data_IF_386965392822
#
_entry.id   IF_386965392822
#
_cell.length_a   1.000
_cell.length_b   1.000
_cell.length_c   1.000
_cell.angle_alpha   90.00
_cell.angle_beta   90.00
_cell.angle_gamma   90.00
#
_symmetry.space_group_name_H-M   'P 1'
#
loop_
_entity.id
_entity.type
_entity.pdbx_description
1 polymer ?
#
# COMPACT_ATOMS: atom_id res chain seq x y z
N UNK A 1 11.86 7.33 -27.31
CA UNK A 1 11.04 5.83 -27.96
C UNK A 1 11.12 5.11 -26.65
N UNK A 2 9.68 4.88 -26.20
CA UNK A 2 9.23 4.89 -24.88
C UNK A 2 8.90 2.94 -25.06
N UNK A 3 9.65 2.31 -24.47
CA UNK A 3 9.30 0.57 -24.44
C UNK A 3 8.95 0.56 -22.72
N UNK A 4 7.70 0.94 -22.36
CA UNK A 4 7.01 0.76 -21.10
C UNK A 4 6.54 -0.82 -21.11
N UNK A 5 7.25 -2.12 -20.52
CA UNK A 5 6.77 -3.04 -20.46
C UNK A 5 5.92 -3.48 -19.36
N UNK A 6 4.75 -4.04 -19.75
CA UNK A 6 3.93 -4.03 -18.86
C UNK A 6 3.82 -5.65 -18.68
N UNK A 7 4.18 -6.18 -17.14
CA UNK A 7 4.09 -7.84 -17.16
C UNK A 7 2.56 -7.91 -16.97
N UNK A 8 2.05 -8.76 -17.75
CA UNK A 8 0.84 -9.41 -17.41
C UNK A 8 0.91 -10.84 -17.11
N UNK A 9 0.20 -10.74 -15.76
CA UNK A 9 0.57 -11.97 -15.49
C UNK A 9 -1.11 -12.68 -15.61
N UNK A 10 -0.86 -13.77 -16.45
CA UNK A 10 -2.14 -14.75 -16.80
C UNK A 10 -2.45 -16.00 -15.68
N UNK A 11 -3.47 -15.55 -15.13
CA UNK A 11 -4.01 -16.86 -14.23
C UNK A 11 -4.65 -17.29 -15.35
N UNK A 12 -4.59 -18.71 -15.41
CA UNK A 12 -4.91 -19.81 -16.26
C UNK A 12 -6.36 -20.58 -14.94
N UNK A 13 -7.62 -20.46 -15.20
CA UNK A 13 -8.49 -21.35 -14.67
C UNK A 13 -8.25 -22.98 -14.73
N UNK A 14 -8.62 -23.60 -13.77
CA UNK A 14 -8.50 -25.22 -14.38
C UNK A 14 -9.92 -25.31 -13.68
N UNK A 15 -10.35 -25.40 -15.26
CA UNK A 15 -11.87 -26.64 -15.15
C UNK A 15 -11.88 -27.89 -15.14
N UNK A 16 -12.39 -28.27 -13.59
CA UNK A 16 -12.97 -29.60 -13.90
C UNK A 16 -14.25 -29.66 -13.15
N UNK A 17 -14.84 -30.53 -14.74
CA UNK A 17 -16.12 -30.66 -15.15
C UNK A 17 -16.59 -32.11 -14.49
N UNK A 18 -17.05 -32.10 -14.14
CA UNK A 18 -18.52 -33.98 -13.68
C UNK A 18 -19.78 -33.48 -13.35
N UNK A 19 -20.57 -33.70 -14.40
CA UNK A 19 -22.41 -33.50 -14.17
C UNK A 19 -22.64 -34.84 -13.00
N UNK A 20 -24.11 -33.91 -12.55
CA UNK A 20 -25.27 -34.70 -12.30
C UNK A 20 -26.36 -33.96 -11.67
N UNK A 21 -27.42 -34.04 -12.28
CA UNK A 21 -28.57 -33.35 -11.99
C UNK A 21 -29.42 -33.56 -10.65
N UNK A 22 -29.84 -32.23 -10.86
CA UNK A 22 -31.45 -32.31 -9.57
C UNK A 22 -30.89 -31.92 -8.28
N UNK A 23 -32.20 -31.47 -7.60
CA UNK A 23 -33.38 -30.13 -7.91
C UNK A 23 -33.00 -28.54 -7.37
N UNK A 24 -33.79 -27.79 -8.05
CA UNK A 24 -33.55 -26.88 -7.84
C UNK A 24 -33.85 -25.95 -6.43
N UNK A 25 -33.20 -25.67 -5.86
CA UNK A 25 -33.49 -24.78 -4.83
C UNK A 25 -33.62 -23.40 -4.87
N UNK A 26 -34.52 -22.95 -3.92
CA UNK A 26 -35.55 -21.32 -4.14
C UNK A 26 -34.49 -20.56 -4.14
N UNK A 27 -34.89 -19.05 -4.53
CA UNK A 27 -33.81 -18.09 -5.06
C UNK A 27 -33.31 -17.36 -3.41
N UNK A 28 -31.96 -17.53 -3.37
CA UNK A 28 -31.34 -17.22 -2.43
C UNK A 28 -31.12 -15.50 -3.17
N UNK A 29 -30.80 -14.49 -1.80
CA UNK A 29 -30.70 -13.22 -2.29
C UNK A 29 -29.33 -12.94 -2.63
N UNK A 30 -29.30 -12.62 -4.08
CA UNK A 30 -27.92 -12.57 -4.71
C UNK A 30 -26.70 -11.24 -3.91
N UNK A 31 -25.83 -12.30 -3.02
CA UNK A 31 -24.77 -11.23 -2.88
C UNK A 31 -24.42 -10.78 -3.93
N UNK A 32 -23.74 -9.27 -3.46
CA UNK A 32 -22.75 -9.11 -4.30
C UNK A 32 -21.52 -9.25 -4.56
N UNK A 33 -21.28 -10.19 -5.56
CA UNK A 33 -20.07 -11.21 -5.72
C UNK A 33 -19.30 -10.04 -6.80
N UNK A 34 -18.87 -9.05 -5.95
CA UNK A 34 -17.20 -8.51 -6.39
C UNK A 34 -16.58 -8.94 -5.65
N UNK A 35 -15.95 -10.25 -5.41
CA UNK A 35 -14.59 -10.32 -5.02
C UNK A 35 -13.96 -9.42 -5.71
N UNK A 36 -12.84 -8.32 -4.81
CA UNK A 36 -12.03 -7.91 -5.60
C UNK A 36 -10.81 -8.77 -5.94
N UNK A 37 -10.50 -8.55 -6.94
CA UNK A 37 -9.35 -9.15 -7.33
C UNK A 37 -8.03 -8.95 -6.23
N UNK A 38 -7.19 -9.99 -5.84
CA UNK A 38 -6.44 -9.39 -5.00
C UNK A 38 -5.41 -8.64 -5.12
N UNK A 39 -4.70 -7.58 -4.29
CA UNK A 39 -4.13 -6.73 -4.77
C UNK A 39 -3.04 -7.65 -5.01
N UNK A 40 -2.39 -6.52 -6.37
CA UNK A 40 -0.41 -7.22 -6.77
C UNK A 40 -0.07 -6.92 -5.47
N UNK A 41 0.97 -8.32 -5.98
CA UNK A 41 1.88 -9.00 -4.75
C UNK A 41 2.44 -7.55 -4.27
N UNK A 42 2.48 -7.00 -2.89
CA UNK A 42 3.12 -5.93 -2.12
C UNK A 42 5.10 -5.84 -2.87
N UNK A 43 4.80 -4.81 -3.89
CA UNK A 43 6.41 -5.06 -3.55
C UNK A 43 6.43 -4.86 -1.91
N UNK A 44 7.62 -5.21 -1.49
CA UNK A 44 8.41 -4.78 -0.34
C UNK A 44 9.24 -4.30 -0.51
N UNK A 45 8.91 -2.69 0.09
CA UNK A 45 10.10 -1.87 -0.08
C UNK A 45 10.92 -2.25 1.64
N UNK A 46 12.14 -3.17 1.41
CA UNK A 46 12.87 -3.43 1.89
C UNK A 46 13.98 -2.27 2.52
N UNK A 47 13.27 -1.72 3.94
CA UNK A 47 14.17 -0.47 4.49
C UNK A 47 15.75 -1.24 4.06
N UNK A 48 16.84 -0.33 3.83
CA UNK A 48 17.94 -0.83 3.89
C UNK A 48 17.88 -0.73 5.53
N UNK A 49 18.57 -1.75 6.54
CA UNK A 49 18.70 -1.89 7.61
C UNK A 49 19.76 -0.51 8.35
N UNK A 50 18.69 -0.42 8.98
CA UNK A 50 18.96 0.97 10.04
C UNK A 50 19.98 0.51 10.61
N UNK A 51 21.46 0.28 9.91
CA UNK A 51 23.19 0.40 10.66
C UNK A 51 22.72 1.92 11.67
N UNK A 52 23.64 1.99 12.94
CA UNK A 52 24.06 2.76 13.21
C UNK A 52 25.27 4.28 12.32
N UNK A 53 24.35 5.45 11.91
CA UNK A 53 25.00 6.09 11.15
C UNK A 53 27.19 6.35 11.11
N UNK A 54 27.61 5.76 10.33
CA UNK A 54 28.93 5.65 10.92
C UNK A 54 29.88 7.25 11.13
N UNK A 55 30.17 7.67 11.87
CA UNK A 55 31.26 9.03 12.41
C UNK A 55 31.22 9.27 10.45
N UNK A 56 30.67 10.51 10.26
CA UNK A 56 30.87 11.25 8.92
C UNK A 56 32.49 11.83 8.95
N UNK A 57 33.42 10.74 8.41
CA UNK A 57 34.91 11.54 7.62
C UNK A 57 34.64 12.29 6.61
N UNK A 58 34.84 13.41 7.11
CA UNK A 58 34.57 14.11 6.18
C UNK A 58 35.72 13.96 4.78
N UNK A 59 35.25 14.26 3.58
CA UNK A 59 36.00 13.84 2.19
C UNK A 59 37.34 14.59 1.71
N UNK A 60 37.90 13.58 1.85
CA UNK A 60 39.35 13.84 1.02
C UNK A 60 38.98 14.97 0.44
N UNK A 61 39.92 16.47 0.01
CA UNK A 61 39.32 17.59 -0.48
C UNK A 61 39.69 17.00 -2.06
N UNK A 62 38.81 16.67 -2.86
CA UNK A 62 38.96 16.79 -4.73
C UNK A 62 40.17 17.61 -4.85
N UNK A 63 41.73 16.97 -5.07
CA UNK A 63 42.59 17.52 -6.08
C UNK A 63 42.12 16.41 -6.85
N UNK A 64 41.98 16.85 -8.02
CA UNK A 64 42.76 16.12 -9.31
C UNK A 64 43.37 15.22 -9.85
N UNK A 65 44.02 14.49 -9.21
CA UNK A 65 44.77 13.44 -9.29
C UNK A 65 44.38 12.02 -9.37
N UNK A 66 43.84 11.15 -9.56
CA UNK A 66 42.91 10.08 -9.30
C UNK A 66 44.48 9.03 -9.81
N UNK A 67 44.75 8.94 -8.39
CA UNK A 67 46.07 7.83 -8.04
C UNK A 67 45.14 6.64 -8.55
N UNK A 68 45.85 6.02 -9.22
CA UNK A 68 45.59 4.50 -9.70
C UNK A 68 45.02 3.56 -8.61
N UNK A 69 43.91 2.84 -8.38
CA UNK A 69 43.73 1.91 -7.37
C UNK A 69 44.20 1.26 -6.89
N UNK A 70 45.27 0.91 -7.41
CA UNK A 70 46.04 -0.08 -7.58
C UNK A 70 47.10 -0.19 -6.26
N UNK A 71 47.22 0.75 -5.43
CA UNK A 71 48.02 1.15 -4.32
C UNK A 71 47.79 1.18 -3.32
N UNK A 72 46.25 1.23 -3.13
CA UNK A 72 45.00 1.58 -2.03
C UNK A 72 44.77 -0.04 -1.67
N UNK A 73 45.09 0.24 0.22
CA UNK A 73 44.75 -1.06 0.78
C UNK A 73 43.39 -1.35 0.54
N UNK A 74 43.14 -2.72 0.51
CA UNK A 74 41.75 -3.20 -0.26
C UNK A 74 40.67 -2.89 1.16
N UNK A 75 40.79 -2.46 2.62
CA UNK A 75 39.82 -2.20 3.55
C UNK A 75 39.51 -0.54 2.80
N UNK A 76 40.48 0.32 2.67
CA UNK A 76 40.00 1.85 2.14
C UNK A 76 38.92 1.54 0.85
N UNK A 77 39.15 0.48 0.31
CA UNK A 77 38.75 0.76 -1.19
C UNK A 77 37.06 -0.33 -0.40
N UNK A 78 37.19 -1.30 0.13
CA UNK A 78 35.78 -1.67 0.51
C UNK A 78 35.11 -0.41 1.37
N UNK A 79 35.69 0.76 2.35
CA UNK A 79 34.74 1.86 2.89
C UNK A 79 34.14 2.71 1.90
N UNK A 80 35.16 3.09 0.76
CA UNK A 80 34.58 3.87 -0.30
C UNK A 80 33.58 3.56 -0.82
N UNK A 81 33.20 1.98 -1.22
CA UNK A 81 32.28 1.51 -1.93
C UNK A 81 30.82 1.45 -0.87
N UNK A 82 31.24 1.12 0.59
CA UNK A 82 30.11 1.52 1.32
C UNK A 82 29.58 2.36 1.55
N UNK A 83 30.78 3.68 1.54
CA UNK A 83 30.42 5.02 1.58
C UNK A 83 29.04 5.61 -0.07
N UNK A 84 29.74 4.72 -0.89
CA UNK A 84 28.96 5.55 -2.54
C UNK A 84 27.91 4.44 -2.06
N UNK A 85 27.34 2.92 -1.38
CA UNK A 85 26.06 2.67 -1.22
C UNK A 85 25.36 3.34 -0.41
N UNK A 86 26.04 3.91 0.80
CA UNK A 86 24.94 4.30 1.25
C UNK A 86 24.73 6.15 1.18
N UNK A 87 25.35 6.36 -0.20
CA UNK A 87 24.53 7.62 -0.88
C UNK A 87 23.60 7.01 -2.05
N UNK A 88 23.21 5.95 -2.04
CA UNK A 88 22.40 5.34 -3.28
C UNK A 88 23.28 5.18 -4.71
N UNK A 89 24.68 5.65 -4.60
CA UNK A 89 25.20 5.53 -6.16
C UNK A 89 25.91 4.16 -6.52
N UNK A 90 24.90 3.34 -6.90
CA UNK A 90 25.17 1.64 -6.68
C UNK A 90 26.08 1.21 -7.47
N UNK A 91 25.73 1.97 -9.28
CA UNK A 91 27.04 1.86 -9.91
C UNK A 91 28.44 1.89 -9.59
N UNK A 92 28.92 3.21 -9.06
CA UNK A 92 30.21 3.25 -8.82
C UNK A 92 30.27 2.37 -7.51
N UNK A 93 29.82 2.08 -6.68
CA UNK A 93 29.68 1.10 -5.51
C UNK A 93 29.87 -0.16 -6.13
N UNK A 94 29.42 -0.52 -7.28
CA UNK A 94 29.42 -1.99 -7.42
C UNK A 94 31.08 -1.92 -8.22
N UNK A 95 31.18 -1.12 -9.31
CA UNK A 95 32.57 -1.13 -9.67
C UNK A 95 33.96 -0.97 -8.01
N UNK A 96 33.76 -0.26 -7.47
CA UNK A 96 34.70 -0.16 -6.85
C UNK A 96 34.90 -1.24 -5.67
N UNK A 97 33.55 -1.78 -5.63
CA UNK A 97 33.93 -2.93 -5.15
C UNK A 97 34.06 -4.64 -5.39
N UNK A 98 34.16 -4.43 -6.59
CA UNK A 98 34.87 -5.13 -7.42
C UNK A 98 35.95 -4.90 -7.02
N UNK A 99 36.69 -4.10 -7.77
CA UNK A 99 38.23 -3.62 -7.40
C UNK A 99 38.65 -3.89 -5.74
N UNK A 100 38.29 -3.97 -5.24
CA UNK A 100 38.37 -4.56 -3.63
C UNK A 100 38.59 -6.38 -3.70
N UNK A 101 37.55 -6.71 -4.14
CA UNK A 101 37.56 -8.43 -4.70
C UNK A 101 38.91 -8.67 -5.76
N UNK A 102 38.91 -8.12 -7.17
CA UNK A 102 40.46 -8.55 -7.33
C UNK A 102 41.40 -8.11 -6.62
N UNK A 103 41.51 -7.23 -5.37
CA UNK A 103 42.81 -6.77 -4.70
C UNK A 103 42.73 -8.20 -3.83
N UNK A 104 41.81 -8.71 -3.26
CA UNK A 104 41.47 -9.78 -2.37
C UNK A 104 40.44 -10.31 -2.48
N UNK A 105 40.60 -11.41 -3.28
CA UNK A 105 39.21 -12.38 -3.22
C UNK A 105 38.75 -12.94 -2.12
N UNK A 106 38.81 -12.52 -1.20
CA UNK A 106 38.71 -13.45 0.23
C UNK A 106 38.10 -12.56 1.08
N UNK A 107 37.73 -10.92 0.43
CA UNK A 107 37.01 -9.84 1.37
C UNK A 107 35.66 -10.08 1.55
N UNK A 108 34.84 -10.63 2.29
CA UNK A 108 33.95 -11.12 2.83
C UNK A 108 32.83 -10.26 3.05
N UNK A 109 33.37 -9.34 3.62
CA UNK A 109 32.26 -7.62 3.70
C UNK A 109 32.16 -6.82 2.69
N UNK A 110 33.17 -7.20 1.48
CA UNK A 110 33.09 -6.63 0.07
C UNK A 110 32.36 -7.48 -1.18
N UNK A 111 32.62 -8.79 -0.50
CA UNK A 111 31.39 -9.54 -1.66
C UNK A 111 30.18 -9.34 -0.93
N UNK A 112 29.73 -9.57 0.14
CA UNK A 112 28.54 -9.09 1.23
C UNK A 112 27.71 -7.37 0.10
N UNK A 113 28.67 -6.21 0.42
CA UNK A 113 28.58 -5.29 -0.11
C UNK A 113 27.98 -5.71 -1.74
N UNK A 114 28.85 -5.94 -2.83
CA UNK A 114 28.76 -6.08 -3.74
C UNK A 114 27.35 -6.90 -3.85
N UNK A 115 27.01 -7.87 -3.33
CA UNK A 115 25.59 -8.78 -3.61
C UNK A 115 24.13 -7.59 -3.38
N UNK A 116 24.60 -6.70 -2.04
CA UNK A 116 23.18 -5.70 -1.64
C UNK A 116 23.32 -4.86 -2.77
N UNK A 117 24.34 -4.00 -3.77
CA UNK A 117 24.64 -3.30 -4.65
C UNK A 117 24.07 -3.56 -5.49
N UNK A 118 24.24 -5.11 -5.86
CA UNK A 118 23.49 -5.85 -7.12
C UNK A 118 22.25 -6.07 -6.96
N UNK A 119 21.95 -6.37 -5.87
CA UNK A 119 19.95 -6.62 -5.36
C UNK A 119 19.89 -5.25 -5.65
N UNK A 120 20.23 -4.06 -4.85
CA UNK A 120 19.60 -2.78 -5.51
C UNK A 120 19.33 -2.07 -6.73
N UNK A 121 20.21 -2.91 -7.50
CA UNK A 121 20.07 -2.63 -9.10
C UNK A 121 19.22 -3.15 -9.88
N UNK A 122 18.78 -4.15 -9.42
CA UNK A 122 18.15 -5.24 -9.49
C UNK A 122 18.49 -6.19 -10.15
N UNK A 123 20.13 -6.79 -10.48
CA UNK A 123 20.62 -7.61 -10.98
C UNK A 123 20.83 -8.76 -9.79
N UNK A 124 19.62 -9.52 -10.02
CA UNK A 124 19.08 -10.10 -8.72
C UNK A 124 20.23 -11.43 -9.13
N UNK A 125 20.23 -12.06 -10.45
CA UNK A 125 20.86 -13.42 -10.83
C UNK A 125 22.51 -13.31 -10.49
N UNK A 126 23.14 -12.06 -10.60
CA UNK A 126 24.43 -11.86 -9.93
C UNK A 126 24.07 -11.26 -8.41
N UNK A 127 23.20 -10.93 -7.95
CA UNK A 127 23.71 -11.05 -6.08
C UNK A 127 23.02 -12.27 -5.44
N UNK A 128 22.30 -12.71 -6.05
CA UNK A 128 22.31 -14.28 -5.81
C UNK A 128 23.76 -15.07 -5.77
N UNK A 129 24.24 -15.55 -6.79
CA UNK A 129 25.32 -16.02 -7.28
C UNK A 129 26.66 -15.69 -6.29
N UNK A 130 26.59 -14.12 -6.03
CA UNK A 130 27.85 -13.38 -5.20
C UNK A 130 27.40 -14.17 -3.76
N UNK A 131 26.33 -13.74 -3.15
CA UNK A 131 25.84 -13.97 -1.93
C UNK A 131 25.55 -15.49 -1.81
N UNK A 132 25.48 -16.35 -2.33
CA UNK A 132 25.32 -17.76 -2.14
C UNK A 132 26.95 -18.25 -2.14
N UNK A 133 27.98 -17.63 -3.18
CA UNK A 133 29.07 -17.86 -2.96
C UNK A 133 30.27 -17.29 -1.67
N UNK A 134 29.56 -16.45 -1.04
CA UNK A 134 29.87 -15.93 0.35
C UNK A 134 29.23 -16.77 1.28
N UNK A 135 28.29 -16.79 1.10
CA UNK A 135 27.60 -17.98 2.62
C UNK A 135 28.10 -19.45 2.38
N UNK A 136 28.44 -19.98 1.21
CA UNK A 136 29.54 -21.30 1.55
C UNK A 136 30.88 -21.08 2.10
N UNK A 137 31.35 -20.28 2.05
CA UNK A 137 32.79 -19.60 2.93
C UNK A 137 32.36 -19.50 4.50
N UNK A 138 31.50 -18.65 4.66
CA UNK A 138 30.52 -17.64 5.75
C UNK A 138 29.55 -17.99 5.90
N UNK A 139 29.06 -18.88 6.54
CA UNK A 139 27.89 -19.57 6.39
C UNK A 139 27.20 -18.70 7.69
N UNK A 140 27.92 -17.94 8.89
CA UNK A 140 27.39 -17.14 9.93
C UNK A 140 27.13 -16.22 9.90
N UNK A 141 27.27 -15.31 8.26
CA UNK A 141 27.00 -13.72 8.15
C UNK A 141 25.74 -13.28 8.03
N UNK A 142 24.83 -13.79 8.98
CA UNK A 142 23.04 -13.01 8.83
C UNK A 142 22.67 -12.09 7.67
N UNK A 143 23.38 -11.47 7.82
CA UNK A 143 22.77 -9.91 6.52
C UNK A 143 23.15 -10.24 5.20
N UNK A 144 24.09 -10.89 4.79
CA UNK A 144 24.36 -11.53 3.87
C UNK A 144 23.25 -12.28 3.19
N UNK A 145 22.35 -13.11 4.46
CA UNK A 145 21.77 -14.21 4.27
C UNK A 145 20.33 -13.81 3.97
N UNK A 146 20.12 -12.40 5.11
CA UNK A 146 18.81 -11.81 4.26
C UNK A 146 19.02 -11.15 3.37
N UNK A 147 20.12 -10.66 2.75
CA UNK A 147 19.85 -10.10 1.42
C UNK A 147 20.10 -11.39 0.63
N UNK A 148 20.55 -12.57 0.66
CA UNK A 148 20.10 -13.09 -0.10
C UNK A 148 18.81 -13.47 -0.40
N UNK A 149 17.74 -14.04 0.29
CA UNK A 149 16.61 -14.45 0.68
C UNK A 149 15.80 -12.94 -0.33
N UNK A 150 16.16 -11.54 0.23
CA UNK A 150 15.26 -10.34 -0.40
C UNK A 150 15.87 -10.82 -1.79
N UNK A 151 16.84 -10.88 -2.49
CA UNK A 151 16.97 -11.13 -3.95
C UNK A 151 16.23 -12.25 -4.14
N UNK A 152 16.42 -13.64 -3.37
CA UNK A 152 15.54 -14.85 -3.92
C UNK A 152 13.96 -14.30 -4.42
N UNK A 153 13.50 -13.46 -3.03
CA UNK A 153 11.83 -13.14 -2.80
C UNK A 153 11.83 -12.28 -4.32
N UNK A 154 12.68 -11.28 -4.52
CA UNK A 154 12.53 -10.46 -6.04
C UNK A 154 12.28 -11.55 -6.88
N UNK A 155 13.48 -12.39 -7.51
CA UNK A 155 13.19 -13.32 -8.02
C UNK A 155 12.21 -14.22 -8.31
N UNK A 156 11.60 -14.08 -7.48
CA UNK A 156 10.05 -15.14 -6.92
C UNK A 156 10.62 -15.96 -6.60
N UNK A 157 11.77 -17.14 -6.52
CA UNK A 157 12.54 -18.17 -6.24
C UNK A 157 12.07 -18.60 -4.77
N UNK A 158 10.46 -18.55 -4.38
CA UNK A 158 9.88 -18.89 -3.17
C UNK A 158 10.16 -19.76 -2.32
N UNK A 159 10.63 -21.45 -2.92
CA UNK A 159 11.38 -22.23 -2.38
C UNK A 159 12.89 -22.50 -1.34
N UNK A 160 13.81 -21.30 -2.40
CA UNK A 160 14.52 -21.16 -2.36
C UNK A 160 14.85 -20.04 -0.97
N UNK A 161 14.21 -19.05 -1.09
CA UNK A 161 13.89 -17.55 -0.38
C UNK A 161 13.44 -18.35 1.01
N UNK A 162 12.71 -19.08 1.25
CA UNK A 162 12.12 -19.75 2.16
C UNK A 162 13.33 -20.73 2.85
N UNK A 163 13.77 -21.32 2.35
CA UNK A 163 15.29 -22.22 2.95
C UNK A 163 15.82 -21.10 3.47
N UNK A 164 16.40 -19.98 3.15
CA UNK A 164 17.58 -18.85 3.58
C UNK A 164 16.84 -18.49 4.81
N UNK A 165 15.73 -17.92 4.94
CA UNK A 165 14.96 -17.64 6.08
C UNK A 165 14.50 -18.40 7.13
N UNK A 166 13.93 -19.64 6.95
CA UNK A 166 14.35 -20.73 7.81
C UNK A 166 15.54 -20.81 8.50
N UNK A 167 16.42 -20.82 7.82
CA UNK A 167 17.84 -21.00 7.51
C UNK A 167 18.17 -19.88 8.89
N UNK A 168 18.32 -18.40 8.58
CA UNK A 168 18.36 -17.49 9.43
C UNK A 168 17.46 -16.89 10.99
N UNK A 169 16.43 -17.79 10.76
CA UNK A 169 15.51 -17.93 12.16
C UNK A 169 15.70 -18.92 12.70
N UNK A 170 16.70 -19.80 12.39
CA UNK A 170 17.09 -21.34 13.35
C UNK A 170 17.97 -20.93 14.02
N UNK A 171 18.87 -19.74 13.67
CA UNK A 171 20.08 -19.15 14.34
C UNK A 171 19.83 -18.21 15.39
N UNK A 172 18.97 -17.46 14.56
CA UNK A 172 18.18 -15.64 15.35
C UNK A 172 16.52 -16.18 15.04
N UNK A 173 16.11 -16.13 16.11
CA UNK A 173 14.25 -16.44 16.20
C UNK A 173 13.94 -15.05 16.22
N UNK A 174 14.53 -14.60 16.93
CA UNK A 174 13.89 -13.18 17.05
C UNK A 174 13.93 -11.95 15.79
N UNK A 175 14.59 -12.58 14.52
CA UNK A 175 14.86 -11.29 13.70
C UNK A 175 13.15 -11.08 12.88
N UNK A 176 12.70 -10.16 13.17
CA UNK A 176 11.57 -9.85 12.80
C UNK A 176 11.67 -9.40 11.64
N UNK A 177 12.77 -8.85 10.92
CA UNK A 177 12.71 -8.73 9.48
C UNK A 177 12.48 -10.21 8.52
N UNK A 178 13.05 -10.74 9.20
CA UNK A 178 13.19 -12.78 8.23
C UNK A 178 11.75 -13.02 8.53
N UNK A 179 10.94 -12.98 9.95
CA UNK A 179 9.69 -13.37 10.19
C UNK A 179 8.51 -12.77 9.19
N UNK A 180 8.95 -11.68 8.99
CA UNK A 180 8.17 -10.76 8.23
C UNK A 180 8.11 -11.18 6.51
N UNK A 181 9.15 -11.08 6.39
CA UNK A 181 9.68 -11.65 5.33
C UNK A 181 8.98 -13.62 4.53
N UNK A 182 9.56 -13.86 5.55
CA UNK A 182 8.94 -15.53 5.98
C UNK A 182 7.48 -15.82 5.46
N UNK A 183 6.55 -14.61 6.26
CA UNK A 183 5.22 -14.72 5.65
C UNK A 183 4.71 -14.49 4.64
N UNK A 184 5.31 -13.66 4.00
CA UNK A 184 5.00 -12.90 2.53
C UNK A 184 5.55 -14.40 1.37
N UNK A 185 6.55 -14.82 1.79
CA UNK A 185 6.62 -16.11 0.82
C UNK A 185 6.16 -17.07 1.21
N UNK A 186 5.64 -17.39 2.53
CA UNK A 186 4.79 -18.57 2.48
C UNK A 186 2.94 -18.28 1.84
N UNK A 187 2.80 -17.14 2.36
CA UNK A 187 2.04 -16.47 1.05
C UNK A 187 1.68 -16.73 -0.40
N UNK A 188 2.77 -16.60 -0.48
CA UNK A 188 3.19 -16.52 -1.96
C UNK A 188 2.86 -18.46 -2.59
N UNK A 189 3.58 -18.81 -1.60
CA UNK A 189 3.48 -20.19 -1.96
C UNK A 189 2.24 -21.04 -1.70
N UNK A 190 1.16 -20.31 -1.10
CA UNK A 190 -0.64 -20.48 -0.96
C UNK A 190 -0.66 -21.10 0.74
N UNK A 191 0.57 -21.05 1.67
CA UNK A 191 0.73 -21.52 3.14
C UNK A 191 0.04 -20.37 3.80
N UNK A 192 -1.53 -20.54 3.63
CA UNK A 192 -2.15 -19.08 4.59
C UNK A 192 -1.95 -19.89 6.06
N UNK A 193 -1.63 -20.58 6.55
CA UNK A 193 -1.40 -21.02 8.08
C UNK A 193 -0.49 -20.61 8.45
N UNK A 194 1.17 -21.10 8.01
CA UNK A 194 2.42 -20.38 8.11
C UNK A 194 2.36 -18.97 8.25
N UNK A 195 1.93 -18.23 7.01
CA UNK A 195 1.79 -16.65 6.91
C UNK A 195 1.33 -16.11 8.04
N UNK A 196 -0.04 -16.85 9.06
CA UNK A 196 -0.51 -15.85 9.39
C UNK A 196 0.31 -16.42 11.01
N UNK A 197 1.01 -17.53 11.30
CA UNK A 197 1.52 -17.47 12.45
C UNK A 197 3.15 -16.41 12.04
N UNK A 198 3.87 -16.39 10.94
CA UNK A 198 4.85 -15.73 10.82
C UNK A 198 4.15 -13.94 11.07
N UNK A 199 3.17 -13.58 10.46
CA UNK A 199 3.08 -12.19 10.93
C UNK A 199 2.44 -12.21 12.47
N UNK A 200 1.75 -13.27 12.94
CA UNK A 200 1.68 -12.86 14.59
C UNK A 200 2.77 -13.15 15.40
N UNK A 201 3.40 -13.59 15.16
CA UNK A 201 5.29 -13.37 15.29
C UNK A 201 5.53 -12.39 15.65
N UNK A 202 5.33 -11.68 14.31
CA UNK A 202 6.35 -10.09 14.32
C UNK A 202 5.15 -9.05 15.22
N UNK A 203 3.66 -9.39 15.34
CA UNK A 203 3.19 -8.13 15.73
C UNK A 203 3.03 -8.80 17.07
N UNK A 204 3.46 -9.83 17.82
CA UNK A 204 3.99 -10.27 19.01
C UNK A 204 4.96 -9.60 19.74
N UNK A 205 5.83 -9.09 19.04
CA UNK A 205 6.91 -8.31 19.16
C UNK A 205 7.15 -7.18 18.98
N UNK A 206 6.65 -6.21 17.97
CA UNK A 206 6.19 -4.72 17.55
C UNK A 206 4.39 -4.63 17.20
N UNK A 207 3.71 -4.50 18.13
CA UNK A 207 2.13 -4.62 18.24
C UNK A 207 1.55 -3.51 16.71
N UNK A 208 2.97 -2.61 16.95
CA UNK A 208 2.96 -1.44 16.27
C UNK A 208 2.76 -1.21 14.80
N UNK A 209 3.40 -2.70 14.49
CA UNK A 209 3.62 -2.92 12.76
C UNK A 209 2.32 -2.72 12.10
N UNK A 210 2.46 -1.73 11.35
CA UNK A 210 1.21 -1.51 10.71
C UNK A 210 0.88 -2.59 9.45
N UNK A 211 1.96 -2.96 8.27
CA UNK A 211 2.30 -3.46 7.24
C UNK A 211 1.96 -5.21 7.40
N UNK A 212 2.16 -5.64 8.80
CA UNK A 212 2.70 -6.74 9.18
C UNK A 212 1.03 -7.29 9.72
N UNK A 213 0.33 -6.17 10.50
CA UNK A 213 -0.87 -6.48 10.76
C UNK A 213 -1.81 -6.76 9.45
N UNK A 214 -1.83 -5.32 8.53
CA UNK A 214 -2.54 -5.56 6.90
C UNK A 214 -2.35 -7.04 5.94
N UNK A 215 -0.82 -7.32 6.47
CA UNK A 215 -0.37 -8.63 5.82
C UNK A 215 -1.13 -9.75 6.26
N UNK A 216 -1.60 -9.45 7.91
CA UNK A 216 -2.18 -10.86 8.69
C UNK A 216 -3.49 -10.38 8.17
N UNK A 217 -4.27 -9.53 8.15
CA UNK A 217 -5.61 -9.14 7.53
C UNK A 217 -5.90 -10.02 6.34
N UNK A 218 -5.47 -9.74 5.41
CA UNK A 218 -5.24 -10.30 3.84
C UNK A 218 -5.30 -11.60 4.10
N UNK A 219 -4.58 -12.33 4.73
CA UNK A 219 -3.87 -13.75 4.93
C UNK A 219 -5.65 -14.67 5.52
N UNK A 220 -5.99 -13.73 6.43
CA UNK A 220 -6.80 -14.33 7.56
C UNK A 220 -8.12 -14.11 6.61
N UNK A 221 -8.64 -12.92 4.94
CA UNK A 221 -9.76 -12.91 4.70
C UNK A 221 -9.47 -14.03 3.21
N UNK A 222 -7.96 -14.51 2.90
CA UNK A 222 -8.13 -15.24 2.09
C UNK A 222 -8.46 -16.23 2.53
N UNK A 223 -8.18 -16.71 3.82
CA UNK A 223 -8.19 -17.54 4.60
C UNK A 223 -9.96 -18.21 4.86
N UNK A 224 -11.00 -17.33 4.45
CA UNK A 224 -12.27 -17.37 5.18
C UNK A 224 -12.42 -16.65 6.55
N UNK A 225 -11.82 -16.22 7.26
CA UNK A 225 -11.51 -15.91 8.66
C UNK A 225 -12.12 -14.16 8.83
N UNK A 226 -13.15 -13.84 8.15
CA UNK A 226 -13.27 -12.71 8.47
C UNK A 226 -13.26 -11.94 9.59
N UNK A 227 -14.18 -12.44 10.77
CA UNK A 227 -13.63 -12.48 12.35
C UNK A 227 -12.50 -11.78 12.43
N UNK A 228 -11.68 -12.60 12.28
CA UNK A 228 -10.18 -11.84 13.20
C UNK A 228 -9.52 -10.82 11.31
N UNK A 229 -10.02 -11.53 10.31
CA UNK A 229 -9.10 -10.21 9.53
C UNK A 229 -9.45 -8.92 9.55
N UNK A 230 -11.19 -8.55 10.17
CA UNK A 230 -11.72 -7.34 10.12
C UNK A 230 -10.91 -6.79 11.55
N UNK A 231 -11.01 -6.93 12.58
CA UNK A 231 -10.30 -6.65 13.66
C UNK A 231 -9.05 -5.57 12.85
N UNK A 232 -7.98 -6.50 12.71
CA UNK A 232 -6.79 -6.23 11.50
C UNK A 232 -6.77 -5.47 10.73
N UNK A 233 -8.03 -5.34 10.30
CA UNK A 233 -7.73 -3.98 9.05
C UNK A 233 -8.25 -2.89 9.77
N UNK A 234 -9.11 -2.81 10.64
CA UNK A 234 -9.82 -1.63 11.24
C UNK A 234 -8.58 -0.76 11.64
N UNK A 235 -7.66 -1.88 12.85
CA UNK A 235 -6.57 -1.84 13.41
C UNK A 235 -5.38 -0.89 12.44
N UNK A 236 -4.93 -0.82 11.18
CA UNK A 236 -4.12 -0.78 9.95
C UNK A 236 -4.89 0.39 9.61
N UNK A 237 -6.19 0.41 9.58
CA UNK A 237 -6.98 1.86 9.09
C UNK A 237 -6.84 3.05 9.83
N UNK A 238 -7.00 2.54 11.06
CA UNK A 238 -7.09 3.85 11.82
C UNK A 238 -5.59 4.35 12.09
N UNK A 239 -4.48 3.21 11.79
CA UNK A 239 -3.26 4.11 11.96
C UNK A 239 -2.91 4.42 10.41
N UNK A 240 -3.55 5.03 9.85
CA UNK A 240 -3.25 5.75 8.61
C UNK A 240 -3.40 5.14 7.11
N UNK A 241 -3.37 3.39 7.27
CA UNK A 241 -3.42 3.12 5.54
C UNK A 241 -4.33 3.14 4.77
N UNK A 242 -3.99 3.62 3.76
CA UNK A 242 -5.16 3.55 2.79
C UNK A 242 -5.69 2.04 2.12
N UNK A 243 -5.02 1.46 2.18
CA UNK A 243 -5.27 -0.10 1.57
C UNK A 243 -6.45 -0.62 2.84
N UNK A 244 -6.13 -0.44 4.09
CA UNK A 244 -6.89 -1.08 5.21
C UNK A 244 -7.84 -0.37 5.65
N UNK A 245 -7.68 0.81 5.21
CA UNK A 245 -9.14 1.90 5.37
C UNK A 245 -10.33 1.49 3.85
N UNK A 246 -9.68 1.37 2.58
CA UNK A 246 -10.80 0.28 2.05
C UNK A 246 -10.68 -0.74 2.30
N UNK A 247 -10.32 -1.90 3.00
CA UNK A 247 -11.00 -2.85 3.25
C UNK A 247 -12.12 -3.09 4.68
N UNK A 248 -11.85 -1.91 5.66
CA UNK A 248 -12.55 -1.58 6.37
C UNK A 248 -13.89 -1.34 6.21
N UNK A 249 -13.89 -0.26 4.93
CA UNK A 249 -15.00 0.32 4.14
C UNK A 249 -15.91 -0.94 3.93
N UNK A 250 -15.26 -1.86 3.04
CA UNK A 250 -15.54 -2.85 2.56
C UNK A 250 -16.33 -4.28 3.69
N UNK A 251 -15.81 -4.28 4.52
CA UNK A 251 -16.36 -5.20 5.51
C UNK A 251 -17.52 -4.53 6.24
N UNK A 252 -17.53 -3.04 6.54
CA UNK A 252 -18.63 -2.60 6.98
C UNK A 252 -19.85 -2.39 6.15
N UNK A 253 -19.47 -2.04 4.51
CA UNK A 253 -20.54 -2.57 3.86
C UNK A 253 -21.20 -3.81 3.62
N UNK A 254 -20.38 -4.81 3.49
CA UNK A 254 -20.71 -6.10 3.53
C UNK A 254 -21.50 -7.42 4.62
N UNK A 255 -20.94 -6.64 5.76
CA UNK A 255 -21.33 -7.21 7.10
C UNK A 255 -19.92 -8.54 7.45
N UNK A 256 -19.05 -8.79 6.92
CA UNK A 256 -17.74 -9.32 7.07
C UNK A 256 -17.26 -9.02 8.28
N UNK A 257 -17.19 -10.11 9.40
CA UNK A 257 -16.54 -9.81 10.48
C UNK A 257 -17.29 -8.57 11.68
N UNK A 258 -17.66 -8.12 11.10
CA UNK A 258 -18.64 -6.79 11.51
C UNK A 258 -20.17 -6.48 11.42
N UNK A 259 -21.05 -5.95 12.34
CA UNK A 259 -22.24 -5.70 11.66
C UNK A 259 -22.34 -4.48 10.05
N UNK A 260 -23.29 -5.38 9.63
CA UNK A 260 -23.15 -4.13 8.43
C UNK A 260 -23.58 -2.74 8.86
N UNK A 261 -22.51 -1.78 8.93
CA UNK A 261 -22.97 -0.15 8.54
C UNK A 261 -22.72 0.64 7.68
N UNK A 262 -23.50 1.07 6.71
CA UNK A 262 -23.20 1.44 4.94
C UNK A 262 -22.81 3.25 5.73
N UNK A 263 -23.03 3.81 6.52
CA UNK A 263 -22.37 4.79 7.60
C UNK A 263 -21.10 4.97 7.30
N UNK A 264 -20.42 3.74 8.19
CA UNK A 264 -18.94 3.93 8.44
C UNK A 264 -18.26 3.14 7.42
N UNK A 265 -19.15 2.38 6.29
CA UNK A 265 -18.66 2.23 4.76
C UNK A 265 -17.89 3.12 3.84
N UNK A 266 -19.11 4.19 3.81
CA UNK A 266 -19.11 5.32 3.32
C UNK A 266 -17.69 6.35 4.13
N UNK A 267 -17.66 6.48 5.42
CA UNK A 267 -16.50 7.10 5.93
C UNK A 267 -15.35 6.60 5.77
N UNK A 268 -15.03 5.34 5.78
CA UNK A 268 -13.69 4.69 5.42
C UNK A 268 -13.36 4.80 4.18
N UNK A 269 -14.12 4.69 2.87
CA UNK A 269 -14.39 4.36 1.90
C UNK A 269 -13.72 6.14 1.24
N UNK A 270 -14.46 6.92 1.86
CA UNK A 270 -13.85 8.49 2.05
C UNK A 270 -12.52 8.69 1.87
N UNK A 271 -12.08 8.45 3.03
CA UNK A 271 -10.63 8.44 3.61
C UNK A 271 -9.53 7.31 2.74
N UNK A 272 -10.18 6.66 2.65
CA UNK A 272 -9.36 5.66 1.36
C UNK A 272 -8.80 6.76 0.02
N UNK A 273 -10.19 6.96 -0.60
CA UNK A 273 -10.64 7.28 -2.24
C UNK A 273 -9.85 8.95 -1.75
N UNK A 274 -9.23 9.70 -1.19
CA UNK A 274 -8.86 10.87 -0.49
C UNK A 274 -7.20 10.73 -0.85
N UNK A 275 -6.86 9.80 -0.59
CA UNK A 275 -5.32 8.93 -0.25
C UNK A 275 -4.99 8.37 -1.61
N UNK A 276 -6.30 8.03 -2.62
CA UNK A 276 -5.85 7.63 -4.02
C UNK A 276 -6.22 6.57 -3.79
N UNK A 277 -7.02 6.10 -3.31
CA UNK A 277 -7.32 4.24 -3.23
C UNK A 277 -8.33 3.48 -4.52
N UNK A 278 -7.99 3.96 -5.82
CA UNK A 278 -9.07 3.62 -6.97
C UNK A 278 -10.62 2.56 -6.68
N UNK A 279 -10.00 1.39 -5.87
CA UNK A 279 -11.70 0.53 -5.71
C UNK A 279 -11.61 1.63 -4.16
N UNK A 280 -11.43 2.57 -3.56
CA UNK A 280 -12.82 2.86 -2.44
C UNK A 280 -13.58 3.89 -3.25
N UNK A 281 -12.88 4.67 -3.99
CA UNK A 281 -14.02 5.78 -4.95
C UNK A 281 -15.52 4.46 -5.55
N UNK A 282 -14.79 3.59 -6.32
CA UNK A 282 -15.65 2.58 -7.24
C UNK A 282 -16.39 2.05 -6.28
N UNK A 283 -16.15 2.08 -4.84
CA UNK A 283 -17.07 1.22 -4.18
C UNK A 283 -18.53 2.07 -3.49
N UNK A 284 -17.71 3.69 -3.47
CA UNK A 284 -18.89 5.19 -3.58
C UNK A 284 -19.20 5.51 -4.23
N UNK A 285 -18.56 5.01 -5.65
CA UNK A 285 -19.75 5.37 -7.12
C UNK A 285 -20.77 4.30 -7.07
N UNK A 286 -20.70 3.09 -6.99
CA UNK A 286 -21.84 1.93 -7.03
C UNK A 286 -22.78 1.93 -5.76
N UNK A 287 -22.21 2.63 -4.48
CA UNK A 287 -23.16 2.75 -3.29
C UNK A 287 -24.31 4.07 -4.25
N UNK A 288 -23.83 5.18 -4.68
CA UNK A 288 -24.32 6.49 -5.51
C UNK A 288 -25.39 6.06 -6.39
N UNK A 289 -25.09 5.27 -7.31
CA UNK A 289 -25.41 4.71 -8.24
C UNK A 289 -26.84 3.50 -7.65
N UNK A 290 -26.65 3.18 -6.70
CA UNK A 290 -28.06 2.38 -5.99
C UNK A 290 -28.73 3.28 -5.27
N UNK A 291 -28.42 4.41 -4.85
CA UNK A 291 -29.25 5.38 -4.48
C UNK A 291 -29.91 5.99 -5.27
N UNK A 292 -29.47 6.50 -6.68
CA UNK A 292 -29.78 7.16 -8.14
C UNK A 292 -30.98 6.13 -8.66
N UNK A 293 -31.32 4.86 -8.37
CA UNK A 293 -32.53 4.33 -8.86
C UNK A 293 -31.49 3.99 -10.44
N UNK A 294 -30.70 4.21 -10.55
CA UNK A 294 -29.94 3.23 -12.00
C UNK A 294 -29.85 1.92 -11.45
N UNK A 295 -29.56 1.45 -10.78
CA UNK A 295 -29.43 -0.16 -10.32
C UNK A 295 -30.64 -0.65 -10.55
N UNK A 296 -31.12 -1.45 -10.45
CA UNK A 296 -31.88 -2.77 -10.19
C UNK A 296 -32.28 -3.29 -8.97
N UNK A 297 -31.91 -2.32 -7.96
CA UNK A 297 -32.21 -2.77 -6.56
C UNK A 297 -33.80 -2.72 -5.94
N UNK A 298 -33.92 -3.32 -4.73
CA UNK A 298 -35.19 -2.85 -4.39
C UNK A 298 -35.32 -1.74 -3.35
N UNK A 299 -36.52 -1.09 -3.56
CA UNK A 299 -36.57 0.68 -2.87
C UNK A 299 -36.05 0.50 -1.57
N UNK A 300 -36.18 -0.45 -0.38
CA UNK A 300 -35.76 -0.48 0.60
C UNK A 300 -34.35 -0.49 0.45
N UNK A 301 -33.55 -0.58 -0.34
CA UNK A 301 -32.14 -0.17 -0.16
C UNK A 301 -31.44 0.85 -0.70
N UNK A 302 -32.27 1.32 -1.97
CA UNK A 302 -32.02 2.84 -1.46
C UNK A 302 -32.46 3.45 -1.27
N UNK A 303 -33.49 3.57 -0.03
CA UNK A 303 -33.58 4.53 0.78
C UNK A 303 -32.44 4.36 2.34
N UNK A 304 -31.92 3.31 2.42
CA UNK A 304 -31.17 3.05 3.11
C UNK A 304 -29.51 3.70 3.11
N UNK A 305 -29.57 3.42 1.77
CA UNK A 305 -28.07 4.33 1.14
C UNK A 305 -27.98 5.98 1.39
N UNK A 306 -29.29 6.08 0.68
CA UNK A 306 -29.70 7.34 1.09
C UNK A 306 -29.74 8.01 2.29
N UNK A 307 -30.32 7.55 3.50
CA UNK A 307 -30.12 7.95 4.91
C UNK A 307 -28.76 7.74 5.06
N UNK A 308 -28.05 6.50 4.64
CA UNK A 308 -26.71 6.19 5.10
C UNK A 308 -25.47 7.83 4.63
N UNK A 309 -25.75 7.92 3.83
CA UNK A 309 -25.19 9.14 3.17
C UNK A 309 -25.55 10.21 4.03
N UNK A 310 -26.95 10.70 3.84
CA UNK A 310 -27.71 11.76 4.85
C UNK A 310 -26.63 11.73 6.27
N UNK A 311 -26.87 10.58 7.05
CA UNK A 311 -26.14 10.69 8.28
C UNK A 311 -24.36 10.99 8.08
N UNK A 312 -23.63 10.50 6.99
CA UNK A 312 -22.53 10.28 6.93
C UNK A 312 -22.04 12.07 6.97
N UNK A 313 -23.08 12.71 6.18
CA UNK A 313 -23.00 14.34 5.77
C UNK A 313 -23.16 14.89 7.86
N UNK A 314 -23.88 14.58 8.15
CA UNK A 314 -24.53 15.08 9.59
C UNK A 314 -23.34 14.80 10.51
N UNK A 315 -22.71 13.77 10.56
CA UNK A 315 -21.23 12.87 11.42
C UNK A 315 -20.04 14.32 11.07
N UNK A 316 -20.09 14.59 9.77
CA UNK A 316 -18.78 15.79 9.57
C UNK A 316 -19.29 17.15 9.91
N UNK A 317 -20.08 17.06 10.56
CA UNK A 317 -20.17 18.51 11.52
C UNK A 317 -19.75 18.20 13.23
N UNK A 318 -19.30 16.99 13.68
CA UNK A 318 -18.95 16.82 14.51
C UNK A 318 -17.62 17.17 14.59
N UNK A 319 -16.97 17.06 13.16
CA UNK A 319 -15.37 17.88 13.59
C UNK A 319 -15.03 19.44 13.33
N UNK A 320 -16.34 19.92 13.66
CA UNK A 320 -16.63 21.65 13.52
C UNK A 320 -16.88 22.07 14.75
N UNK A 321 -16.95 21.51 16.09
CA UNK A 321 -18.11 22.23 17.22
C UNK A 321 -18.26 23.61 17.03
N UNK A 322 -17.30 24.15 16.38
CA UNK A 322 -17.36 25.61 16.49
C UNK A 322 -18.12 26.71 15.62
N UNK A 323 -18.55 25.62 14.64
CA UNK A 323 -19.29 26.00 13.47
C UNK A 323 -20.75 25.94 13.95
N UNK A 324 -21.92 26.95 13.86
CA UNK A 324 -23.22 26.92 13.96
C UNK A 324 -23.90 27.10 12.42
N UNK A 325 -24.63 25.94 12.63
CA UNK A 325 -25.35 25.63 11.54
C UNK A 325 -27.16 26.28 10.86
N UNK A 326 -26.71 26.72 10.10
CA UNK A 326 -27.55 27.61 9.63
C UNK A 326 -28.98 26.83 8.48
N UNK A 327 -29.85 26.04 8.83
CA UNK A 327 -30.94 25.59 8.17
C UNK A 327 -30.39 24.49 7.69
N UNK A 328 -30.87 24.03 6.18
CA UNK A 328 -29.82 22.68 5.65
C UNK A 328 -28.29 23.41 5.07
N UNK A 329 -27.95 23.99 5.35
CA UNK A 329 -26.59 24.59 4.62
C UNK A 329 -25.55 23.50 4.92
N UNK A 330 -24.87 23.11 3.85
CA UNK A 330 -23.65 22.69 3.84
C UNK A 330 -22.66 22.60 4.79
N UNK A 331 -21.80 21.68 5.62
CA UNK A 331 -20.71 22.54 6.23
C UNK A 331 -19.62 23.30 5.45
N UNK A 332 -19.50 22.77 4.22
CA UNK A 332 -18.66 24.04 3.54
C UNK A 332 -19.30 25.02 3.57
N UNK A 333 -20.18 25.50 3.71
CA UNK A 333 -20.94 26.93 3.20
C UNK A 333 -20.48 27.34 4.38
N UNK A 334 -20.55 27.20 5.70
CA UNK A 334 -20.66 27.35 7.22
C UNK A 334 -19.31 28.16 6.97
N UNK A 335 -18.43 27.07 7.00
CA UNK A 335 -17.03 27.49 6.78
C UNK A 335 -16.48 28.53 5.73
N UNK A 336 -17.11 28.41 4.68
CA UNK A 336 -16.57 29.63 3.77
C UNK A 336 -16.64 31.06 4.94
N UNK A 337 -18.33 31.03 5.36
CA UNK A 337 -18.45 32.24 5.65
C UNK A 337 -17.62 33.23 6.83
N UNK A 338 -16.82 31.60 7.48
CA UNK A 338 -16.07 32.28 8.51
C UNK A 338 -14.42 32.96 7.86
N UNK A 339 -14.39 32.44 6.45
CA UNK A 339 -13.23 32.61 5.39
C UNK A 339 -12.32 31.62 5.49
N UNK A 340 -12.94 30.68 5.56
CA UNK A 340 -12.07 29.47 5.82
C UNK A 340 -11.68 28.68 5.02
N UNK A 341 -11.85 29.02 3.58
CA UNK A 341 -11.70 28.94 1.86
C UNK A 341 -11.26 27.57 1.61
N UNK A 342 -9.83 27.36 2.77
CA UNK A 342 -8.78 26.05 2.26
C UNK A 342 -9.53 24.85 3.02
N UNK A 343 -9.98 25.04 4.01
CA UNK A 343 -10.83 23.88 4.41
C UNK A 343 -12.30 23.95 4.02
N UNK A 344 -12.99 24.91 3.45
CA UNK A 344 -14.09 24.57 3.43
C UNK A 344 -14.06 23.68 1.77
N UNK A 345 -13.21 23.93 0.60
CA UNK A 345 -12.81 22.93 -0.47
C UNK A 345 -13.28 21.76 -0.46
N UNK A 346 -12.18 21.14 0.28
CA UNK A 346 -12.04 19.51 0.77
C UNK A 346 -13.75 19.19 1.71
N UNK A 347 -14.04 20.17 2.29
CA UNK A 347 -15.44 19.42 3.10
C UNK A 347 -16.60 19.69 1.86
N UNK A 348 -17.19 20.26 0.98
CA UNK A 348 -17.72 20.53 -0.19
C UNK A 348 -17.67 19.35 -0.68
N UNK A 349 -16.32 19.05 -1.61
CA UNK A 349 -16.32 17.68 -2.30
C UNK A 349 -16.43 16.30 -1.33
N UNK A 350 -16.24 16.35 0.09
CA UNK A 350 -16.70 15.21 0.73
C UNK A 350 -18.23 15.74 0.73
N UNK A 351 -19.22 16.00 0.95
CA UNK A 351 -20.38 16.46 1.23
C UNK A 351 -21.21 16.43 -0.37
N UNK A 352 -20.73 16.90 -1.50
CA UNK A 352 -21.39 17.01 -2.97
C UNK A 352 -20.67 15.10 -2.87
N UNK A 353 -19.60 14.35 -3.19
CA UNK A 353 -19.59 13.00 -2.82
C UNK A 353 -20.70 12.08 -2.68
N UNK A 354 -21.06 12.92 -1.31
CA UNK A 354 -21.78 12.40 -0.21
C UNK A 354 -23.81 12.77 -0.72
N UNK A 355 -23.96 12.99 -1.95
CA UNK A 355 -25.00 13.16 -2.87
C UNK A 355 -25.84 14.50 -1.90
N UNK A 356 -24.80 15.56 -1.25
CA UNK A 356 -25.13 17.22 -1.31
C UNK A 356 -25.62 17.29 -2.53
N UNK A 357 -26.56 18.12 -2.83
CA UNK A 357 -27.33 19.09 -4.07
C UNK A 357 -26.38 19.94 -3.80
N UNK A 358 -26.62 20.66 -2.46
CA UNK A 358 -26.11 22.14 -2.50
C UNK A 358 -24.49 22.18 -2.40
N UNK A 359 -23.97 21.37 -1.60
CA UNK A 359 -22.40 21.86 -1.65
C UNK A 359 -22.15 21.17 -3.37
N UNK A 360 -22.60 20.44 -3.91
CA UNK A 360 -22.46 20.09 -5.68
C UNK A 360 -22.80 21.85 -6.15
N UNK A 361 -23.97 22.01 -6.56
CA UNK A 361 -23.85 23.69 -6.97
C UNK A 361 -23.21 24.54 -6.65
N UNK A 362 -22.78 24.65 -5.08
CA UNK A 362 -21.57 25.30 -4.26
C UNK A 362 -20.13 25.12 -4.95
N UNK A 363 -20.11 23.87 -5.38
CA UNK A 363 -18.84 23.37 -6.25
C UNK A 363 -18.79 24.16 -7.50
N UNK A 364 -19.41 24.29 -8.20
CA UNK A 364 -19.77 24.34 -9.59
C UNK A 364 -19.46 25.97 -9.83
N UNK A 365 -20.20 26.86 -8.90
CA UNK A 365 -19.52 28.18 -8.58
C UNK A 365 -18.77 28.95 -8.11
N UNK A 366 -18.28 27.89 -7.12
CA UNK A 366 -16.51 28.30 -6.52
C UNK A 366 -16.02 27.97 -7.80
N UNK A 367 -15.89 27.17 -8.72
CA UNK A 367 -14.95 26.65 -9.76
C UNK A 367 -15.01 27.89 -11.23
N UNK A 368 -16.00 28.10 -11.19
CA UNK A 368 -16.41 29.05 -12.31
C UNK A 368 -16.27 30.76 -11.79
N UNK A 369 -16.44 30.97 -10.43
CA UNK A 369 -15.78 32.76 -9.86
C UNK A 369 -14.70 32.67 -8.82
N UNK A 370 -14.26 31.47 -8.56
CA UNK A 370 -13.41 31.30 -6.92
C UNK A 370 -14.02 32.42 -6.25
N UNK A 371 -12.89 32.86 -4.78
CA UNK A 371 -13.34 33.62 -4.02
C UNK A 371 -11.91 34.41 -4.00
N UNK A 372 -11.93 35.29 -4.04
CA UNK A 372 -11.16 36.82 -4.29
C UNK A 372 -10.21 36.87 -2.95
N UNK A 373 -8.71 36.53 -3.09
CA UNK A 373 -7.67 36.60 -1.97
C UNK A 373 -7.81 35.29 -1.28
N UNK A 374 -8.38 34.07 -1.75
CA UNK A 374 -8.69 32.75 -0.76
C UNK A 374 -8.58 32.18 -1.64
N UNK A 375 -9.57 31.62 -2.84
CA UNK A 375 -9.44 30.53 -3.76
C UNK A 375 -9.46 30.62 -5.25
N UNK A 376 -8.44 30.85 -5.97
CA UNK A 376 -8.49 31.03 -7.58
C UNK A 376 -9.79 30.17 -8.08
N UNK A 377 -10.06 31.30 -9.23
CA UNK A 377 -11.34 30.65 -10.00
C UNK A 377 -10.64 29.37 -11.13
N UNK A 378 -11.78 28.25 -11.12
CA UNK A 378 -10.91 27.00 -11.73
C UNK A 378 -10.14 25.80 -10.94
N UNK A 379 -9.73 26.17 -9.36
CA UNK A 379 -9.37 25.72 -8.71
C UNK A 379 -8.87 23.86 -9.25
N UNK A 380 -7.80 22.80 -9.63
CA UNK A 380 -7.74 22.13 -9.96
C UNK A 380 -8.62 20.54 -9.21
N UNK A 381 -8.18 20.64 -7.89
CA UNK A 381 -9.39 19.85 -6.83
C UNK A 381 -10.78 19.62 -7.10
N UNK A 382 -11.26 20.73 -7.51
CA UNK A 382 -12.71 21.11 -7.27
C UNK A 382 -13.37 20.54 -9.04
N UNK A 383 -11.86 20.68 -10.41
CA UNK A 383 -12.31 20.25 -11.60
C UNK A 383 -11.94 18.71 -11.45
N UNK A 384 -11.04 18.16 -11.03
CA UNK A 384 -10.88 16.77 -11.03
C UNK A 384 -12.42 15.93 -10.20
N UNK A 385 -13.14 16.44 -8.92
CA UNK A 385 -14.44 16.34 -8.28
C UNK A 385 -15.23 16.46 -9.68
N UNK A 386 -15.50 17.26 -9.81
CA UNK A 386 -16.44 17.39 -11.20
C UNK A 386 -16.25 17.04 -12.40
N UNK A 387 -15.13 16.16 -13.38
CA UNK A 387 -15.16 15.67 -13.83
C UNK A 387 -15.68 13.89 -13.45
N UNK A 388 -15.10 13.54 -12.51
CA UNK A 388 -15.56 12.34 -11.96
C UNK A 388 -17.23 12.69 -11.79
N UNK A 389 -17.98 13.49 -10.79
CA UNK A 389 -19.01 13.82 -10.93
C UNK A 389 -20.07 13.70 -12.23
N UNK A 390 -19.45 14.22 -13.30
CA UNK A 390 -19.72 14.31 -14.68
C UNK A 390 -19.99 13.19 -15.09
N UNK A 391 -19.21 12.09 -14.88
CA UNK A 391 -18.76 10.60 -15.59
C UNK A 391 -19.82 9.75 -15.28
N UNK A 392 -20.31 10.27 -13.96
CA UNK A 392 -21.26 9.37 -13.16
C UNK A 392 -22.53 10.35 -13.18
N UNK A 393 -22.98 11.04 -14.07
CA UNK A 393 -24.17 11.76 -14.44
C UNK A 393 -24.71 12.76 -13.70
N UNK A 394 -23.88 12.90 -12.88
CA UNK A 394 -23.89 13.95 -11.27
C UNK A 394 -23.77 15.65 -11.41
N UNK A 395 -22.91 15.74 -12.25
CA UNK A 395 -22.81 16.82 -12.65
C UNK A 395 -22.90 17.19 -14.46
N UNK A 396 -22.40 18.68 -14.47
CA UNK A 396 -22.46 19.20 -16.15
C UNK A 396 -21.08 18.58 -16.52
N UNK A 397 -20.77 18.38 -18.11
CA UNK A 397 -19.31 17.90 -18.51
C UNK A 397 -18.84 19.10 -18.05
N UNK A 398 -17.44 18.81 -18.03
CA UNK A 398 -16.09 20.53 -17.67
C UNK A 398 -15.48 19.93 -18.86
N UNK A 399 -14.60 20.63 -19.59
CA UNK A 399 -14.08 20.26 -20.39
C UNK A 399 -12.31 20.25 -20.00
#
# INVERSE_FOLDING_TARGET
MNSTTRLVVLVLPIALASGCATPRPAPTPTAIATTPSPPPAVAIPLAPPSSPRPPVVAPPSTTSDAAPLADAEPAWILDLGRALLARGEMMAATAVLREALRLNPDLAEARASLGLALYAMGDLDAAVEELRGLLRVRPDLREARLTLAAALVARQDWPAARAELETALAASPDLLQAQYTLGVVRYAQGDLTGAIEAYRRVLAREPRAVDARYNLALVLKLARRDAEATPAFLAAAEAGLPRAQYFAGAAYATGAGVPRDLVAAIAWWTRAAEQGVAPAEEGLAQLRQSASGRARRPPADRQAVEQAFGEYRARLWNDYPDLARQGDEPLGAALLRQGRAREAVPVLIREAAALSEPAQRMLETLYDQGIEGQLPAHDERILTYLKSAAAEGRSRPRP
#
